data_IF_195526714574
#
_entry.id   IF_195526714574
#
_cell.length_a   1.000
_cell.length_b   1.000
_cell.length_c   1.000
_cell.angle_alpha   90.00
_cell.angle_beta   90.00
_cell.angle_gamma   90.00
#
_symmetry.space_group_name_H-M   'P 1'
#
loop_
_entity.id
_entity.type
_entity.pdbx_description
1 polymer ?
#
# COMPACT_ATOMS: atom_id res chain seq x y z
N UNK A 1 0.29 7.57 -6.78
CA UNK A 1 0.76 6.36 -7.63
C UNK A 1 0.42 5.16 -6.95
N UNK A 2 0.06 4.02 -7.34
CA UNK A 2 -0.27 2.87 -7.00
C UNK A 2 0.45 1.70 -7.16
N UNK A 3 1.11 0.89 -7.15
CA UNK A 3 1.83 0.19 -7.53
C UNK A 3 2.15 -1.38 -6.97
N UNK A 4 1.10 -2.24 -7.96
CA UNK A 4 1.10 -3.24 -7.66
C UNK A 4 1.31 -4.89 -8.02
N UNK A 5 2.13 -5.42 -7.20
CA UNK A 5 2.81 -6.80 -7.10
C UNK A 5 1.69 -7.51 -8.40
N UNK A 6 2.08 -8.55 -9.33
CA UNK A 6 2.01 -9.06 -9.81
C UNK A 6 2.49 -10.85 -9.91
N UNK A 7 3.03 -10.92 -8.89
CA UNK A 7 3.73 -12.57 -8.62
C UNK A 7 2.41 -13.66 -8.59
N UNK A 8 3.10 -14.46 -8.51
CA UNK A 8 2.19 -15.52 -8.89
C UNK A 8 1.35 -16.05 -7.80
N UNK A 9 2.24 -15.87 -6.06
CA UNK A 9 1.19 -15.72 -4.85
C UNK A 9 0.09 -15.15 -4.64
N UNK A 10 0.04 -13.69 -5.70
CA UNK A 10 -1.17 -13.08 -5.47
C UNK A 10 -2.29 -13.78 -6.19
N UNK A 11 -2.04 -14.69 -6.80
CA UNK A 11 -3.12 -15.50 -7.68
C UNK A 11 -3.58 -16.66 -6.64
N UNK A 12 -3.10 -17.06 -5.44
CA UNK A 12 -3.41 -18.15 -4.62
C UNK A 12 -4.38 -17.63 -3.77
N UNK A 13 -5.65 -18.85 -3.91
CA UNK A 13 -7.02 -19.12 -3.28
C UNK A 13 -7.14 -19.10 -1.82
N UNK A 14 -6.11 -18.15 -1.11
CA UNK A 14 -5.71 -18.18 0.63
C UNK A 14 -6.98 -17.61 0.90
N UNK A 15 -6.95 -16.42 0.56
CA UNK A 15 -8.35 -15.33 1.64
C UNK A 15 -9.65 -15.80 2.02
N UNK A 16 -10.21 -15.68 2.73
CA UNK A 16 -11.30 -15.84 3.07
C UNK A 16 -12.51 -14.65 2.95
N UNK A 17 -13.27 -15.14 1.93
CA UNK A 17 -14.34 -13.78 1.66
C UNK A 17 -15.04 -13.96 3.14
N UNK A 18 -16.19 -12.74 3.36
CA UNK A 18 -17.17 -12.70 3.99
C UNK A 18 -18.36 -13.79 4.54
N UNK A 19 -18.34 -14.40 2.78
CA UNK A 19 -19.48 -15.43 2.73
C UNK A 19 -18.88 -17.03 3.03
N UNK A 20 -17.83 -17.22 3.35
CA UNK A 20 -16.74 -18.14 3.31
C UNK A 20 -16.23 -18.71 2.21
N UNK A 21 -16.73 -17.98 1.04
CA UNK A 21 -15.92 -18.19 -0.29
C UNK A 21 -14.19 -17.72 -0.59
N UNK A 22 -13.23 -18.70 -0.96
CA UNK A 22 -11.96 -18.89 -1.39
C UNK A 22 -11.56 -17.57 -2.40
N UNK A 23 -10.95 -16.63 -2.41
CA UNK A 23 -10.43 -15.83 -3.12
C UNK A 23 -8.86 -15.02 -3.36
N UNK A 24 -8.11 -14.63 -4.38
CA UNK A 24 -6.87 -14.81 -3.91
C UNK A 24 -6.60 -12.65 -4.00
N UNK A 25 -5.62 -12.93 -3.71
CA UNK A 25 -5.18 -11.08 -3.08
C UNK A 25 -5.12 -10.53 -4.36
N UNK A 26 -5.19 -10.74 -5.38
CA UNK A 26 -5.25 -10.31 -6.65
C UNK A 26 -6.42 -9.29 -7.10
N UNK A 27 -7.72 -10.53 -6.71
CA UNK A 27 -8.99 -10.08 -7.02
C UNK A 27 -9.27 -8.82 -5.77
N UNK A 28 -9.07 -9.23 -4.66
CA UNK A 28 -9.34 -8.19 -3.53
C UNK A 28 -8.34 -7.20 -3.72
N UNK A 29 -7.19 -7.37 -4.30
CA UNK A 29 -6.32 -6.18 -4.65
C UNK A 29 -7.12 -4.74 -5.57
N UNK A 30 -7.48 -5.47 -6.79
CA UNK A 30 -8.14 -5.03 -8.05
C UNK A 30 -9.69 -3.86 -6.97
N UNK A 31 -10.11 -4.52 -6.15
CA UNK A 31 -11.71 -4.31 -5.82
C UNK A 31 -11.12 -2.96 -4.71
N UNK A 32 -10.04 -3.42 -3.80
CA UNK A 32 -9.86 -2.35 -2.91
C UNK A 32 -9.03 -1.21 -3.54
N UNK A 33 -8.32 -1.25 -4.34
CA UNK A 33 -8.16 -0.34 -5.47
C UNK A 33 -9.13 0.80 -6.02
N UNK A 34 -10.09 0.11 -6.88
CA UNK A 34 -11.28 0.69 -7.20
C UNK A 34 -11.99 1.31 -6.18
N UNK A 35 -11.97 0.84 -5.42
CA UNK A 35 -12.77 1.51 -4.36
C UNK A 35 -12.01 2.57 -3.59
N UNK A 36 -10.82 2.94 -3.70
CA UNK A 36 -9.50 3.82 -2.76
C UNK A 36 -9.74 5.10 -4.07
N UNK A 37 -9.19 4.67 -5.27
CA UNK A 37 -9.65 5.63 -6.15
C UNK A 37 -10.55 6.65 -6.17
N UNK A 38 -12.07 5.41 -6.74
CA UNK A 38 -13.08 6.10 -6.40
C UNK A 38 -13.01 7.36 -5.26
N UNK A 39 -13.00 6.67 -4.25
CA UNK A 39 -13.71 7.41 -2.99
C UNK A 39 -12.43 8.49 -2.96
N UNK A 40 -11.46 8.57 -3.41
CA UNK A 40 -9.80 9.93 -3.61
C UNK A 40 -11.05 10.84 -4.47
N UNK A 41 -11.26 10.64 -5.53
CA UNK A 41 -11.52 11.08 -6.44
C UNK A 41 -13.33 11.59 -6.22
N UNK A 42 -13.80 11.12 -5.15
CA UNK A 42 -15.19 11.97 -4.36
C UNK A 42 -14.92 12.64 -3.50
N UNK A 43 -13.88 12.99 -2.92
CA UNK A 43 -13.05 13.44 -1.47
C UNK A 43 -13.06 14.91 -2.35
N UNK A 44 -11.94 15.06 -4.07
CA UNK A 44 -11.58 15.91 -4.41
C UNK A 44 -11.35 15.24 -5.83
N UNK A 45 -11.64 16.34 -7.13
CA UNK A 45 -11.31 15.80 -8.04
C UNK A 45 -10.50 15.97 -9.10
N UNK A 46 -9.54 16.84 -8.46
CA UNK A 46 -8.15 17.43 -8.70
C UNK A 46 -7.07 16.50 -8.32
N UNK A 47 -7.32 15.26 -7.70
CA UNK A 47 -6.44 14.04 -7.81
C UNK A 47 -5.93 14.12 -8.75
N UNK A 48 -4.92 13.11 -9.17
CA UNK A 48 -4.24 12.08 -9.74
C UNK A 48 -4.08 11.11 -9.52
N UNK A 49 -4.40 10.27 -10.63
CA UNK A 49 -4.00 8.77 -9.71
C UNK A 49 -3.22 7.77 -11.63
N UNK A 50 -2.10 7.26 -10.97
CA UNK A 50 -1.43 5.86 -11.77
C UNK A 50 -1.06 4.82 -11.54
N UNK A 51 -0.88 4.18 -12.38
CA UNK A 51 -0.69 2.28 -11.94
C UNK A 51 0.26 2.31 -12.61
N UNK A 52 1.16 1.23 -11.64
CA UNK A 52 2.67 0.66 -11.92
C UNK A 52 2.05 -0.52 -11.56
N UNK A 53 2.14 -1.90 -12.22
CA UNK A 53 2.32 -3.37 -11.89
C UNK A 53 4.28 -3.28 -12.01
N UNK A 54 4.48 -4.37 -10.73
CA UNK A 54 5.69 -4.64 -10.08
C UNK A 54 5.75 -6.39 -11.01
N UNK A 55 6.48 -6.44 -11.45
CA UNK A 55 6.86 -8.13 -12.23
C UNK A 55 8.32 -7.97 -11.33
N UNK A 56 9.18 -8.79 -12.10
CA UNK A 56 10.84 -8.88 -12.45
C UNK A 56 10.99 -7.78 -12.03
N UNK A 57 10.80 -6.74 -12.93
CA UNK A 57 10.61 -5.35 -13.24
C UNK A 57 9.32 -4.53 -13.18
N UNK A 58 9.56 -3.23 -12.97
CA UNK A 58 8.63 -2.15 -12.74
C UNK A 58 7.92 -1.93 -14.29
N UNK A 59 6.84 -2.03 -14.63
CA UNK A 59 6.35 -1.06 -16.01
C UNK A 59 5.12 -0.25 -15.47
N UNK A 60 5.02 1.13 -16.02
CA UNK A 60 3.94 2.13 -15.85
C UNK A 60 2.79 1.88 -16.70
N UNK A 61 1.43 1.87 -16.28
CA UNK A 61 0.76 1.15 -17.02
C UNK A 61 0.08 2.11 -17.13
N UNK A 62 -0.67 3.49 -16.46
CA UNK A 62 -1.16 4.40 -16.82
C UNK A 62 -0.94 5.45 -16.01
N UNK A 63 -0.70 6.37 -17.21
CA UNK A 63 -0.38 7.70 -16.80
C UNK A 63 -0.58 8.93 -15.43
N UNK A 64 -0.63 9.85 -15.17
CA UNK A 64 -1.35 10.49 -14.09
C UNK A 64 -3.05 10.68 -14.89
N UNK A 65 -3.52 10.10 -14.35
CA UNK A 65 -5.03 10.78 -14.74
C UNK A 65 -5.94 11.12 -13.35
N UNK A 66 -6.58 11.87 -13.56
CA UNK A 66 -7.85 12.06 -12.40
C UNK A 66 -9.24 11.74 -12.89
N UNK A 67 -9.10 10.75 -14.07
CA UNK A 67 -10.31 9.81 -14.24
C UNK A 67 -10.24 8.23 -13.73
N UNK A 68 -11.12 8.16 -12.95
CA UNK A 68 -10.75 6.31 -12.24
C UNK A 68 -11.15 5.37 -13.01
N UNK A 69 -12.33 6.06 -14.27
CA UNK A 69 -12.29 4.65 -15.28
C UNK A 69 -11.05 4.15 -15.92
N UNK A 70 -10.03 5.25 -16.70
CA UNK A 70 -9.14 4.49 -17.19
C UNK A 70 -8.10 3.65 -16.46
N UNK A 71 -7.94 4.05 -14.79
CA UNK A 71 -7.08 3.19 -13.97
C UNK A 71 -7.67 2.31 -13.56
N UNK A 72 -9.21 1.51 -13.82
CA UNK A 72 -10.17 0.83 -12.92
C UNK A 72 -9.91 -0.26 -14.71
N UNK A 73 -10.03 0.07 -15.51
CA UNK A 73 -9.90 0.18 -17.13
C UNK A 73 -8.34 -0.95 -16.97
N UNK A 74 -7.49 -0.59 -16.90
CA UNK A 74 -6.10 -1.02 -17.18
C UNK A 74 -6.05 -2.29 -15.57
N UNK A 75 -6.79 -2.03 -14.43
CA UNK A 75 -6.88 -2.53 -13.25
C UNK A 75 -7.27 -4.32 -13.60
N UNK A 76 -8.51 -4.07 -14.16
CA UNK A 76 -8.72 -5.57 -14.55
C UNK A 76 -8.40 -6.30 -15.48
N UNK A 77 -7.63 -5.96 -16.09
CA UNK A 77 -6.57 -6.34 -17.34
C UNK A 77 -5.64 -7.05 -16.95
N UNK A 78 -5.54 -7.63 -15.32
CA UNK A 78 -3.61 -7.83 -15.28
C UNK A 78 -4.13 -9.52 -14.62
N UNK A 79 -3.25 -9.88 -14.92
CA UNK A 79 -2.72 -11.49 -14.67
C UNK A 79 -1.17 -11.50 -13.96
N UNK A 80 -0.79 -12.33 -13.12
CA UNK A 80 0.22 -13.26 -12.31
C UNK A 80 1.08 -13.50 -13.01
N UNK A 81 2.58 -12.97 -12.98
CA UNK A 81 3.29 -13.94 -13.67
C UNK A 81 4.28 -14.41 -12.52
N UNK A 82 4.92 -15.71 -12.97
CA UNK A 82 6.61 -16.41 -12.09
C UNK A 82 7.01 -15.05 -11.70
N UNK A 83 7.57 -14.90 -10.91
CA UNK A 83 8.55 -13.60 -10.65
C UNK A 83 9.75 -14.59 -9.87
N UNK A 84 10.72 -14.11 -10.35
CA UNK A 84 12.25 -14.26 -9.62
C UNK A 84 12.78 -13.72 -8.74
N UNK A 85 12.40 -11.80 -8.74
CA UNK A 85 13.30 -11.46 -8.11
C UNK A 85 12.33 -9.77 -7.99
N UNK A 86 12.48 -8.83 -6.55
CA UNK A 86 11.92 -8.10 -6.78
C UNK A 86 13.06 -7.12 -6.88
N UNK A 87 12.70 -5.75 -8.03
CA UNK A 87 13.78 -5.12 -8.69
C UNK A 87 13.46 -3.48 -7.56
N UNK A 88 13.66 -2.98 -6.43
CA UNK A 88 13.08 -1.89 -5.67
C UNK A 88 13.88 -0.34 -6.17
N UNK A 89 15.00 -0.61 -6.62
CA UNK A 89 15.62 0.43 -7.21
C UNK A 89 15.38 0.75 -8.54
N UNK A 90 14.97 -0.28 -9.26
CA UNK A 90 13.87 0.23 -10.49
C UNK A 90 12.90 0.54 -10.79
N UNK A 91 12.28 0.47 -9.87
CA UNK A 91 10.66 0.89 -9.37
C UNK A 91 10.84 2.47 -8.80
N UNK A 92 12.03 2.57 -8.20
CA UNK A 92 12.47 3.92 -8.00
C UNK A 92 12.78 5.16 -8.82
N UNK A 93 13.59 4.04 -9.94
CA UNK A 93 14.15 4.94 -10.66
C UNK A 93 12.90 5.25 -11.48
N UNK A 94 12.15 4.30 -12.03
CA UNK A 94 10.77 4.60 -12.81
C UNK A 94 9.92 5.48 -12.28
N UNK A 95 9.55 5.67 -11.39
CA UNK A 95 9.18 6.73 -10.61
C UNK A 95 9.72 7.86 -10.79
N UNK A 96 10.93 8.61 -10.46
CA UNK A 96 11.55 9.46 -10.51
C UNK A 96 11.17 9.89 -11.47
N UNK A 97 11.77 9.29 -12.61
CA UNK A 97 11.57 9.32 -14.28
C UNK A 97 10.30 10.54 -14.86
N UNK A 98 8.90 9.77 -14.02
CA UNK A 98 7.87 10.26 -14.28
C UNK A 98 7.05 11.43 -13.50
N UNK A 99 7.57 12.25 -12.47
CA UNK A 99 7.60 13.00 -11.54
C UNK A 99 8.47 13.93 -11.13
N UNK A 100 7.89 15.05 -11.52
CA UNK A 100 9.07 16.27 -10.72
C UNK A 100 8.27 16.42 -9.05
N UNK A 101 9.99 16.21 -8.41
CA UNK A 101 9.40 16.58 -6.60
C UNK A 101 9.17 18.20 -6.25
N UNK A 102 7.77 18.50 -5.49
CA UNK A 102 7.78 19.57 -5.16
C UNK A 102 8.68 20.48 -4.66
N UNK A 103 8.84 22.02 -4.44
CA UNK A 103 9.71 22.52 -3.76
C UNK A 103 8.84 24.03 -3.50
N UNK A 104 9.10 23.90 -2.14
CA UNK A 104 8.60 24.97 -1.30
C UNK A 104 9.67 26.27 -0.50
N UNK A 105 9.76 27.15 -0.66
CA UNK A 105 10.90 28.60 -0.02
C UNK A 105 10.41 28.15 1.79
N UNK A 106 9.76 27.58 2.39
CA UNK A 106 9.64 27.06 3.36
C UNK A 106 8.23 25.94 3.76
N UNK A 107 9.34 24.59 3.94
CA UNK A 107 8.39 23.73 4.41
C UNK A 107 7.28 23.68 5.29
N UNK A 108 7.76 24.14 6.49
CA UNK A 108 6.95 24.32 7.84
C UNK A 108 6.02 25.10 7.66
N UNK A 109 5.60 26.33 6.79
CA UNK A 109 4.50 27.05 6.75
C UNK A 109 3.82 27.24 5.21
N UNK A 110 4.53 26.86 4.49
CA UNK A 110 3.88 27.02 2.51
C UNK A 110 3.57 25.49 2.35
N UNK A 111 2.54 25.57 1.85
CA UNK A 111 1.47 24.01 1.66
C UNK A 111 2.45 23.90 0.47
N UNK A 112 2.65 22.86 -0.30
CA UNK A 112 3.52 22.59 -1.65
C UNK A 112 2.06 21.93 -2.91
N UNK A 113 2.24 22.72 -3.84
CA UNK A 113 0.90 22.98 -5.06
C UNK A 113 0.59 21.34 -5.29
N UNK A 114 1.18 20.14 -4.92
CA UNK A 114 0.63 19.02 -5.06
C UNK A 114 1.73 17.90 -4.04
N UNK A 115 1.32 17.10 -3.89
CA UNK A 115 2.10 16.12 -2.88
C UNK A 115 2.31 14.79 -3.91
N UNK A 116 3.05 13.90 -3.94
CA UNK A 116 3.30 12.27 -4.59
C UNK A 116 3.53 11.63 -3.42
N UNK A 117 2.54 10.61 -3.52
CA UNK A 117 2.22 9.49 -2.90
C UNK A 117 2.12 8.32 -3.89
N UNK A 118 3.44 7.58 -2.94
CA UNK A 118 3.10 5.76 -3.27
C UNK A 118 2.78 4.67 -2.87
N UNK A 119 1.73 3.83 -3.08
CA UNK A 119 0.91 3.22 -2.42
C UNK A 119 2.26 1.37 -2.62
N UNK A 120 2.11 0.80 -2.26
CA UNK A 120 2.71 -0.06 -3.10
C UNK A 120 2.34 -1.89 -2.01
N UNK A 121 1.67 -2.75 -3.02
CA UNK A 121 0.39 -3.58 -2.25
C UNK A 121 1.77 -4.88 -3.12
N UNK A 122 2.33 -5.94 -2.43
CA UNK A 122 3.39 -6.26 -2.41
C UNK A 122 2.64 -8.11 -2.26
N UNK A 123 3.49 -9.16 -2.70
CA UNK A 123 2.29 -10.09 -1.76
C UNK A 123 3.45 -11.21 -2.04
N UNK A 124 4.43 -11.10 -2.69
CA UNK A 124 5.80 -12.09 -2.66
C UNK A 124 6.29 -12.56 -1.31
N UNK A 125 7.03 -14.03 -0.78
CA UNK A 125 7.79 -14.18 0.50
C UNK A 125 8.86 -13.27 0.13
N UNK A 126 9.50 -13.45 1.45
CA UNK A 126 10.95 -13.01 1.76
C UNK A 126 11.78 -12.94 1.14
N UNK A 127 11.77 -12.40 0.49
CA UNK A 127 12.62 -12.54 -1.44
C UNK A 127 14.06 -11.39 -0.64
N UNK A 128 15.42 -11.56 -0.50
CA UNK A 128 16.16 -10.40 -0.23
C UNK A 128 15.83 -9.29 -1.32
N UNK A 129 15.78 -8.44 -1.53
CA UNK A 129 15.50 -7.13 -2.22
C UNK A 129 17.23 -7.07 -2.37
N UNK A 130 17.36 -7.13 -4.25
CA UNK A 130 18.92 -6.70 -4.64
C UNK A 130 18.78 -5.34 -4.09
N UNK A 131 18.95 -4.44 -3.56
CA UNK A 131 19.48 -3.57 -3.21
C UNK A 131 20.62 -2.53 -2.94
N UNK A 132 21.00 -1.51 -3.58
CA UNK A 132 22.00 -0.84 -3.13
C UNK A 132 21.09 0.60 -3.16
N UNK A 133 20.91 1.39 -2.03
CA UNK A 133 20.22 2.96 -1.76
C UNK A 133 21.23 3.86 -2.62
N UNK A 134 20.47 4.43 -3.63
CA UNK A 134 20.74 5.26 -4.82
C UNK A 134 21.02 6.30 -3.56
N UNK A 135 21.97 7.48 -4.14
CA UNK A 135 21.69 8.79 -3.41
C UNK A 135 20.36 9.22 -4.60
N UNK A 136 19.57 9.33 -5.24
CA UNK A 136 18.56 9.33 -6.42
C UNK A 136 17.00 8.83 -4.98
N UNK A 137 17.58 7.90 -4.87
CA UNK A 137 16.26 7.05 -3.89
C UNK A 137 16.23 7.60 -2.74
N UNK A 138 17.61 8.35 -1.95
CA UNK A 138 17.78 8.84 -0.15
C UNK A 138 16.73 10.62 -0.93
N UNK A 139 17.36 10.85 -1.94
CA UNK A 139 16.64 12.37 -2.01
C UNK A 139 15.30 12.56 -1.94
N UNK A 140 14.65 11.26 -2.63
CA UNK A 140 12.89 11.23 -2.93
C UNK A 140 12.35 10.98 -1.54
N UNK A 141 13.02 9.81 -0.77
CA UNK A 141 12.76 9.71 0.73
C UNK A 141 12.59 10.69 1.62
N UNK A 142 13.68 11.43 1.15
CA UNK A 142 13.86 12.61 2.73
C UNK A 142 13.26 13.68 1.96
N UNK A 143 12.12 14.05 0.56
CA UNK A 143 11.82 15.11 0.22
C UNK A 143 10.12 14.72 1.60
N UNK A 144 9.97 15.84 1.89
CA UNK A 144 8.76 16.43 2.89
C UNK A 144 7.38 15.63 2.04
N UNK A 145 7.24 15.83 0.72
CA UNK A 145 6.37 15.70 0.11
C UNK A 145 6.07 14.19 -0.47
N UNK A 146 7.07 13.83 -0.31
CA UNK A 146 6.83 12.21 -0.72
C UNK A 146 6.96 11.67 0.15
N UNK A 147 5.82 10.21 -0.10
CA UNK A 147 5.17 9.28 1.05
C UNK A 147 5.03 8.04 0.23
N UNK A 148 5.86 7.05 0.92
CA UNK A 148 5.68 5.65 0.54
C UNK A 148 5.36 4.65 1.37
N UNK A 149 3.98 4.33 1.62
CA UNK A 149 3.40 3.70 2.14
C UNK A 149 3.14 2.02 1.21
N UNK A 150 2.72 1.35 2.23
CA UNK A 150 3.21 -0.57 1.76
C UNK A 150 1.97 -0.74 2.55
N UNK A 151 1.67 -1.64 1.56
CA UNK A 151 0.29 -2.91 2.08
C UNK A 151 1.16 -4.31 1.61
N UNK A 152 2.23 -4.87 2.39
CA UNK A 152 2.37 -6.51 2.61
C UNK A 152 1.62 -7.27 2.74
N UNK A 153 1.39 -8.26 1.76
CA UNK A 153 0.56 -9.08 1.66
C UNK A 153 1.65 -10.22 2.12
N UNK A 154 1.26 -11.34 2.85
CA UNK A 154 2.36 -12.57 3.35
C UNK A 154 1.78 -13.49 4.15
N UNK A 155 2.67 -15.47 3.53
CA UNK A 155 2.27 -16.44 3.69
C UNK A 155 1.91 -16.41 5.31
N UNK A 156 2.08 -15.65 5.89
CA UNK A 156 1.98 -16.19 7.53
C UNK A 156 2.49 -17.22 8.13
N UNK A 157 2.25 -17.80 8.79
CA UNK A 157 3.32 -19.10 9.74
C UNK A 157 3.22 -20.77 9.10
N UNK A 158 2.62 -20.98 8.09
CA UNK A 158 2.53 -21.68 7.41
C UNK A 158 3.61 -22.56 7.25
N UNK A 159 4.65 -22.41 6.57
CA UNK A 159 6.31 -22.59 6.47
C UNK A 159 7.09 -22.01 7.64
N UNK A 160 7.67 -23.08 8.35
CA UNK A 160 8.67 -22.63 9.32
C UNK A 160 9.84 -21.43 9.00
N UNK A 161 9.96 -22.10 7.80
CA UNK A 161 11.46 -21.39 7.35
C UNK A 161 10.84 -19.65 6.62
N UNK A 162 9.72 -19.95 6.18
CA UNK A 162 9.40 -18.88 6.09
C UNK A 162 9.16 -17.72 6.87
N UNK A 163 9.07 -18.11 7.67
CA UNK A 163 8.61 -16.78 9.23
C UNK A 163 9.16 -15.87 9.25
N UNK A 164 10.63 -16.30 9.25
CA UNK A 164 12.30 -15.41 9.24
C UNK A 164 11.67 -14.54 8.01
N UNK A 165 12.03 -15.05 7.05
CA UNK A 165 12.49 -14.20 5.79
C UNK A 165 10.89 -13.31 5.65
N UNK A 166 9.85 -13.10 5.82
CA UNK A 166 8.86 -12.13 5.74
C UNK A 166 8.91 -11.16 6.55
N UNK A 167 9.36 -11.12 7.84
CA UNK A 167 9.58 -10.01 9.17
C UNK A 167 10.78 -9.16 8.31
N UNK A 168 11.46 -10.81 8.10
CA UNK A 168 13.28 -9.11 7.41
C UNK A 168 12.59 -8.47 5.70
N UNK A 169 11.72 -8.99 5.23
CA UNK A 169 11.18 -7.73 4.19
C UNK A 169 10.10 -6.62 4.67
N UNK A 170 9.27 -7.06 5.78
CA UNK A 170 8.89 -6.05 6.55
C UNK A 170 9.48 -4.92 7.21
N UNK A 171 10.83 -5.66 7.84
CA UNK A 171 11.58 -4.73 8.53
C UNK A 171 12.28 -3.91 7.82
N UNK A 172 12.71 -4.81 6.66
CA UNK A 172 13.34 -3.78 5.65
C UNK A 172 12.40 -2.30 4.94
N UNK A 173 11.22 -3.00 5.17
CA UNK A 173 10.10 -2.01 4.54
C UNK A 173 9.99 -0.64 5.42
N UNK A 174 10.17 -1.14 6.82
CA UNK A 174 10.31 -0.11 7.70
C UNK A 174 11.34 0.99 7.78
N UNK A 175 12.40 0.32 7.57
CA UNK A 175 13.88 1.08 7.46
C UNK A 175 13.91 1.99 6.46
N UNK A 176 13.04 2.16 5.67
CA UNK A 176 12.79 2.83 3.64
C UNK A 176 12.38 4.23 4.75
N UNK A 177 11.39 4.10 5.88
CA UNK A 177 10.19 5.41 6.63
C UNK A 177 11.50 6.32 7.64
N UNK A 178 12.35 7.09 7.31
CA UNK A 178 13.33 7.56 8.54
C UNK A 178 12.53 8.87 8.83
N UNK A 179 11.46 9.24 8.52
CA UNK A 179 10.58 10.17 9.11
C UNK A 179 9.46 9.69 9.64
N UNK A 180 9.15 8.51 10.11
CA UNK A 180 7.64 7.95 10.50
C UNK A 180 6.20 8.27 9.73
N UNK A 181 6.58 8.83 8.46
CA UNK A 181 5.07 9.16 7.72
C UNK A 181 4.87 8.48 7.46
N UNK A 182 5.57 7.32 7.03
CA UNK A 182 4.64 6.53 6.25
C UNK A 182 3.89 5.19 7.07
N UNK A 183 2.88 4.87 6.05
CA UNK A 183 1.93 4.10 6.87
C UNK A 183 1.98 2.60 5.97
N UNK A 184 2.42 1.73 6.57
CA UNK A 184 2.70 0.09 6.72
C UNK A 184 1.60 -0.69 7.32
N UNK A 185 1.37 -1.47 6.43
CA UNK A 185 0.10 -2.68 6.91
C UNK A 185 1.15 -3.73 6.50
N UNK A 186 0.44 -5.14 7.41
CA UNK A 186 0.78 -6.13 6.97
C UNK A 186 -0.67 -7.30 7.17
N UNK A 187 -0.47 -8.10 5.93
CA UNK A 187 -1.87 -9.04 6.00
C UNK A 187 -1.50 -10.55 5.88
N UNK A 188 -1.71 -11.49 6.53
CA UNK A 188 -1.65 -12.80 5.94
C UNK A 188 -2.54 -13.51 5.15
N UNK A 189 -2.10 -14.17 4.43
CA UNK A 189 -2.84 -14.37 3.00
C UNK A 189 -3.72 -15.59 3.45
N UNK A 190 -3.62 -16.32 4.67
CA UNK A 190 -4.29 -17.31 4.94
C UNK A 190 -5.69 -16.27 5.80
N UNK A 191 -5.90 -15.09 6.07
CA UNK A 191 -6.69 -14.17 6.60
C UNK A 191 -7.74 -13.88 5.90
N UNK A 192 -8.67 -13.25 6.61
CA UNK A 192 -10.28 -13.04 6.33
C UNK A 192 -9.81 -11.42 4.92
N UNK A 193 -9.67 -12.08 3.85
CA UNK A 193 -10.33 -10.39 3.05
C UNK A 193 -10.44 -9.40 3.50
N UNK A 194 -11.32 -9.07 4.19
CA UNK A 194 -11.59 -7.79 4.86
C UNK A 194 -10.52 -6.77 5.54
N UNK A 195 -9.28 -7.20 5.75
CA UNK A 195 -8.14 -6.63 6.58
C UNK A 195 -7.64 -6.05 5.30
N UNK A 196 -7.49 -6.78 3.75
CA UNK A 196 -6.75 -5.55 2.93
C UNK A 196 -7.89 -4.60 2.60
N UNK A 197 -9.50 -5.00 2.57
CA UNK A 197 -10.20 -3.85 2.24
C UNK A 197 -9.58 -2.71 3.42
N UNK A 198 -9.80 -2.40 5.01
CA UNK A 198 -9.59 -2.01 6.02
C UNK A 198 -8.40 -1.56 5.72
N UNK A 199 -6.97 -2.27 5.61
CA UNK A 199 -5.77 -1.33 5.31
C UNK A 199 -6.03 -0.55 4.27
N UNK A 200 -6.78 -0.46 2.96
CA UNK A 200 -6.43 0.07 1.96
C UNK A 200 -7.38 1.49 2.17
N UNK A 201 -8.59 0.82 3.02
CA UNK A 201 -8.98 2.68 3.94
C UNK A 201 -8.73 3.37 4.71
N UNK A 202 -7.96 2.89 5.27
CA UNK A 202 -6.95 3.80 6.45
C UNK A 202 -6.10 4.12 5.32
N UNK A 203 -5.76 3.89 4.41
CA UNK A 203 -4.44 4.81 3.21
C UNK A 203 -5.54 5.69 2.78
N UNK A 204 -7.06 5.73 3.32
CA UNK A 204 -7.48 7.05 2.62
C UNK A 204 -6.90 8.15 2.50
N UNK A 205 -6.83 8.60 4.01
CA UNK A 205 -6.34 9.67 5.06
C UNK A 205 -5.45 10.63 3.95
N UNK A 206 -5.05 11.83 3.92
CA UNK A 206 -4.09 12.53 3.28
C UNK A 206 -2.95 12.53 3.66
N UNK A 207 -2.05 12.47 3.33
CA UNK A 207 -0.43 12.07 4.10
C UNK A 207 0.09 13.22 4.81
N UNK A 208 -0.27 14.82 3.86
CA UNK A 208 0.16 15.39 5.27
C UNK A 208 -0.87 16.01 6.32
N UNK A 209 -2.27 15.15 6.31
CA UNK A 209 -2.97 15.38 7.23
C UNK A 209 -3.19 14.25 8.59
N UNK A 210 -2.87 12.83 7.80
CA UNK A 210 -3.01 11.78 8.55
C UNK A 210 -2.31 11.91 10.26
N UNK A 211 -2.43 11.24 11.27
CA UNK A 211 -1.29 11.12 12.19
C UNK A 211 -0.32 10.50 11.96
N UNK A 212 0.70 10.78 12.80
CA UNK A 212 1.60 9.38 12.67
C UNK A 212 0.76 7.95 12.99
N UNK A 213 0.90 6.72 12.46
CA UNK A 213 0.35 5.73 12.19
C UNK A 213 0.07 5.00 13.68
N UNK A 214 0.75 5.20 14.37
CA UNK A 214 0.57 4.64 16.04
C UNK A 214 -0.33 5.81 16.57
N UNK A 215 -0.74 6.92 16.19
CA UNK A 215 -1.92 7.44 16.88
C UNK A 215 -3.55 7.03 15.70
N UNK A 216 -2.97 6.71 15.00
CA UNK A 216 -4.40 6.65 14.06
C UNK A 216 -5.46 5.40 15.03
N UNK A 217 -6.34 5.97 15.41
CA UNK A 217 -7.64 5.16 15.90
C UNK A 217 -9.21 5.31 15.60
N UNK A 218 -9.41 3.91 14.79
CA UNK A 218 -10.69 4.45 13.83
C UNK A 218 -11.79 4.00 14.67
N UNK A 219 -11.83 2.95 15.98
CA UNK A 219 -12.95 2.42 16.80
C UNK A 219 -13.17 3.55 18.21
N UNK A 220 -14.04 4.35 18.13
CA UNK A 220 -14.44 5.39 18.31
C UNK A 220 -15.70 5.18 19.12
N UNK A 221 -16.20 4.27 18.66
CA UNK A 221 -17.52 4.27 19.30
C UNK A 221 -17.78 3.37 20.38
N UNK A 222 -18.16 3.66 21.45
CA UNK A 222 -18.40 3.10 22.68
C UNK A 222 -18.18 1.41 22.07
N UNK A 223 -17.63 0.44 22.59
CA UNK A 223 -18.10 -1.15 22.66
C UNK A 223 -18.64 -1.49 23.79
N UNK A 224 -19.96 -1.74 24.20
CA UNK A 224 -21.22 -1.86 24.54
C UNK A 224 -20.76 -1.77 25.98
N UNK A 225 -21.79 -0.87 26.80
CA UNK A 225 -21.39 -0.72 28.59
C UNK A 225 -21.31 -1.73 29.11
N UNK A 226 -20.87 -2.08 30.15
CA UNK A 226 -20.45 -2.99 30.69
C UNK A 226 -21.61 -3.55 31.63
N UNK A 227 -22.59 -5.02 31.41
CA UNK A 227 -23.39 -5.36 32.04
C UNK A 227 -23.69 -5.19 33.18
N UNK A 228 -24.64 -3.86 33.18
CA UNK A 228 -25.29 -3.36 34.69
C UNK A 228 -25.03 -4.67 35.64
N UNK A 229 -24.30 -4.70 36.49
CA UNK A 229 -24.59 -5.85 37.69
C UNK A 229 -25.45 -5.09 38.23
N UNK A 230 -26.53 -6.17 38.24
CA UNK A 230 -28.29 -6.04 38.92
C UNK A 230 -27.38 -5.98 40.37
N UNK A 231 -27.72 -4.70 41.17
CA UNK A 231 -27.33 -4.62 42.68
C UNK A 231 -28.29 -5.86 43.29
N UNK A 232 -28.63 -6.64 43.39
CA UNK A 232 -29.31 -7.68 44.70
C UNK A 232 -29.30 -7.43 45.78
N UNK A 233 -30.68 -6.63 46.32
CA UNK A 233 -30.74 -6.07 47.69
C UNK A 233 -30.28 -6.98 48.59
#
# INVERSE_FOLDING_TARGET
IICLDLAEEMAVLKLESFNGSKTNALNISQKMIEMFVRTKHKIDKCHEFALVVVNNDATWLSGFTSDPREVCSCLYDLETVVCKSFNLEGLFNLIQQKIELPVTENVQTIPPPYVVRTILVFGRPGCQPQFSTSENMKKMLQCPYFFFDVVYIHNGVEEKEEETSWKEMYSFFSSLDTKGTNYKYEVSLSGPAVELHNCMAKLLAHPLQRPFQSHAAYGLLEEDEPPEIEATV
#
